data_IF_760317513873
#
_entry.id   IF_760317513873
#
_cell.length_a   1.000
_cell.length_b   1.000
_cell.length_c   1.000
_cell.angle_alpha   90.00
_cell.angle_beta   90.00
_cell.angle_gamma   90.00
#
_symmetry.space_group_name_H-M   'P 1'
#
loop_
_entity.id
_entity.type
_entity.pdbx_description
1 polymer ?
#
# COMPACT_ATOMS: atom_id res chain seq x y z
N UNK A 1 9.44 6.40 22.75
CA UNK A 1 9.58 6.22 21.17
C UNK A 1 7.97 5.92 20.99
N UNK A 2 7.25 6.54 20.09
CA UNK A 2 5.61 6.32 20.08
C UNK A 2 5.62 5.40 19.04
N UNK A 3 4.59 4.81 19.02
CA UNK A 3 4.28 3.34 18.33
C UNK A 3 3.70 3.78 16.60
N UNK A 4 4.53 2.61 16.22
CA UNK A 4 4.24 2.99 14.29
C UNK A 4 2.25 2.75 14.12
N UNK A 5 1.86 3.38 13.24
CA UNK A 5 0.95 3.56 13.48
C UNK A 5 0.14 3.29 12.31
N UNK A 6 -0.89 2.06 12.02
CA UNK A 6 -0.94 2.40 10.50
C UNK A 6 -2.40 2.73 9.81
N UNK A 7 -2.24 3.23 9.05
CA UNK A 7 -3.66 3.85 8.15
C UNK A 7 -3.66 3.16 6.84
N UNK A 8 -5.25 2.36 6.60
CA UNK A 8 -5.30 2.06 5.43
C UNK A 8 -6.74 3.24 5.04
N UNK A 9 -5.98 3.28 3.43
CA UNK A 9 -7.25 4.82 2.36
C UNK A 9 -7.70 3.97 1.28
N UNK A 10 -9.08 4.39 0.55
CA UNK A 10 -9.43 3.44 -0.56
C UNK A 10 -8.89 5.21 -0.88
N UNK A 11 -8.76 4.76 -2.19
CA UNK A 11 -8.28 6.06 -3.41
C UNK A 11 -8.84 5.45 -4.91
N UNK A 12 -8.87 6.19 -5.71
CA UNK A 12 -9.34 6.27 -7.06
C UNK A 12 -8.04 6.13 -7.99
N UNK A 13 -6.90 5.65 -7.81
CA UNK A 13 -5.60 5.04 -8.58
C UNK A 13 -5.57 4.16 -8.75
N UNK A 14 -4.32 3.82 -9.19
CA UNK A 14 -4.20 2.50 -9.49
C UNK A 14 -3.15 2.35 -8.17
N UNK A 15 -3.09 1.20 -8.13
CA UNK A 15 -1.81 0.65 -7.15
C UNK A 15 -0.17 0.90 -7.60
N UNK A 16 -0.15 1.22 -8.92
CA UNK A 16 0.99 1.14 -9.08
C UNK A 16 0.91 2.65 -9.01
N UNK A 17 0.21 3.66 -9.84
CA UNK A 17 0.04 4.88 -9.67
C UNK A 17 0.66 5.34 -7.71
N UNK A 18 -0.30 4.92 -6.99
CA UNK A 18 0.20 5.04 -5.69
C UNK A 18 1.64 5.14 -5.06
N UNK A 19 2.02 4.04 -5.93
CA UNK A 19 3.89 3.59 -5.42
C UNK A 19 4.80 4.28 -6.12
N UNK A 20 4.49 4.68 -7.68
CA UNK A 20 5.03 5.58 -8.17
C UNK A 20 5.16 7.11 -7.57
N UNK A 21 4.17 7.59 -7.56
CA UNK A 21 3.51 8.52 -6.30
C UNK A 21 4.67 9.30 -5.78
N UNK A 22 4.74 7.78 -4.62
CA UNK A 22 5.15 7.73 -3.39
C UNK A 22 6.66 7.63 -3.80
N UNK A 23 6.82 6.85 -4.85
CA UNK A 23 8.72 6.83 -5.21
C UNK A 23 9.10 8.55 -5.40
N UNK A 24 8.76 9.30 -6.68
CA UNK A 24 8.87 10.77 -7.15
C UNK A 24 8.86 11.54 -5.65
N UNK A 25 8.10 10.98 -4.73
CA UNK A 25 8.39 11.71 -3.65
C UNK A 25 9.50 11.80 -2.48
N UNK A 26 10.24 10.28 -2.38
CA UNK A 26 11.10 10.11 -1.85
C UNK A 26 12.54 10.43 -2.84
N UNK A 27 12.39 10.32 -3.98
CA UNK A 27 13.39 10.80 -5.16
C UNK A 27 13.41 12.43 -5.15
N UNK A 28 11.89 13.31 -5.06
CA UNK A 28 12.55 15.21 -4.42
C UNK A 28 12.89 15.27 -3.05
N UNK A 29 12.55 13.82 -2.07
CA UNK A 29 13.34 14.61 -0.91
C UNK A 29 14.55 13.87 -0.85
N UNK A 30 15.41 13.19 -1.45
CA UNK A 30 16.74 12.55 -1.39
C UNK A 30 16.78 11.13 -0.71
N UNK A 31 15.77 10.35 -0.59
CA UNK A 31 15.54 9.65 0.15
C UNK A 31 15.92 8.08 -0.07
N UNK A 32 16.45 7.50 0.58
CA UNK A 32 16.99 6.19 -0.22
C UNK A 32 15.67 5.24 -0.11
N UNK A 33 15.41 4.47 -1.11
CA UNK A 33 13.91 3.84 -0.89
C UNK A 33 14.16 2.09 -1.17
N UNK A 34 13.25 1.28 -0.81
CA UNK A 34 13.42 -0.07 -1.15
C UNK A 34 12.34 -0.81 -1.96
N UNK A 35 11.99 -1.54 -2.53
CA UNK A 35 10.46 -1.74 -3.32
C UNK A 35 10.82 -3.60 -3.13
N UNK A 36 9.77 -3.92 -2.57
CA UNK A 36 9.03 -5.40 -2.72
C UNK A 36 7.94 -5.51 -2.83
N UNK A 37 7.84 -6.82 -3.87
CA UNK A 37 6.48 -7.38 -3.64
C UNK A 37 5.95 -8.04 -3.62
N UNK A 38 5.01 -8.94 -3.04
CA UNK A 38 3.89 -9.48 -2.47
C UNK A 38 2.70 -9.98 -2.99
N UNK A 39 2.22 -10.90 -1.99
CA UNK A 39 0.67 -11.12 -1.60
C UNK A 39 0.02 -11.11 -0.94
N UNK A 40 -0.88 -10.26 -1.30
CA UNK A 40 -2.09 -10.51 0.09
C UNK A 40 -3.39 -11.08 0.09
N UNK A 41 -3.84 -12.45 0.78
CA UNK A 41 -4.99 -12.58 0.12
C UNK A 41 -6.58 -11.51 0.66
N UNK A 42 -7.20 -11.77 0.01
CA UNK A 42 -8.26 -10.42 -0.24
C UNK A 42 -9.51 -11.19 -0.63
N UNK A 43 -10.74 -10.71 -0.05
CA UNK A 43 -11.59 -11.88 -0.23
C UNK A 43 -12.48 -11.21 -1.51
N UNK A 44 -13.39 -11.79 -1.72
CA UNK A 44 -13.50 -11.87 -3.57
C UNK A 44 -15.39 -12.10 -3.65
N UNK A 45 -16.56 -11.35 -3.54
CA UNK A 45 -17.54 -11.73 -3.90
C UNK A 45 -18.07 -11.95 -4.72
N UNK A 46 -18.37 -13.54 -5.28
CA UNK A 46 -19.03 -14.00 -6.58
C UNK A 46 -20.34 -13.68 -6.35
N UNK A 47 -21.42 -13.25 -6.67
CA UNK A 47 -22.86 -13.58 -6.23
C UNK A 47 -23.32 -13.05 -4.97
N UNK A 48 -23.19 -14.29 -4.05
CA UNK A 48 -23.33 -14.24 -2.20
C UNK A 48 -22.68 -14.42 -1.66
N UNK A 49 -20.71 -15.49 -2.48
CA UNK A 49 -19.78 -16.28 -1.32
C UNK A 49 -18.96 -15.44 -1.55
N UNK A 50 -17.98 -14.87 -0.28
CA UNK A 50 -16.67 -14.42 -0.55
C UNK A 50 -15.86 -15.87 -0.68
N UNK A 51 -14.77 -15.53 -1.30
CA UNK A 51 -13.80 -16.50 -2.18
C UNK A 51 -12.64 -15.74 -1.30
N UNK A 52 -11.53 -16.01 -0.86
CA UNK A 52 -10.67 -15.02 -0.75
C UNK A 52 -9.12 -15.89 -1.42
N UNK A 53 -9.06 -14.78 -2.25
CA UNK A 53 -8.21 -14.78 -3.47
C UNK A 53 -6.64 -14.29 -3.39
N UNK A 54 -5.96 -14.61 -3.55
CA UNK A 54 -4.43 -13.70 -3.58
C UNK A 54 -4.26 -12.51 -4.56
N UNK A 55 -4.50 -11.48 -4.26
CA UNK A 55 -3.90 -10.31 -5.22
C UNK A 55 -2.22 -10.08 -5.14
N UNK A 56 -1.85 -9.32 -5.99
CA UNK A 56 -0.57 -8.78 -5.77
C UNK A 56 -0.19 -7.59 -5.33
N UNK A 57 0.33 -7.19 -4.02
CA UNK A 57 0.49 -6.34 -3.25
C UNK A 57 2.17 -5.68 -3.95
N UNK A 58 1.95 -4.53 -4.38
CA UNK A 58 3.18 -3.45 -4.31
C UNK A 58 3.29 -2.51 -2.95
N UNK A 59 5.22 -2.58 -2.60
CA UNK A 59 5.65 -2.37 -1.30
C UNK A 59 6.40 -1.18 -1.88
N UNK A 60 6.54 0.11 -1.05
CA UNK A 60 7.58 0.87 -0.75
C UNK A 60 8.03 1.26 0.35
N UNK A 61 9.18 0.71 0.97
CA UNK A 61 10.07 1.38 2.11
C UNK A 61 10.66 2.42 2.15
N UNK A 62 10.85 3.35 3.26
CA UNK A 62 12.00 4.07 3.61
C UNK A 62 13.00 4.13 4.28
N UNK A 63 14.34 3.86 3.36
CA UNK A 63 15.09 3.25 4.55
C UNK A 63 15.98 4.37 4.96
N UNK A 64 16.17 5.34 4.84
CA UNK A 64 16.95 6.71 5.29
C UNK A 64 16.25 7.93 5.55
N UNK A 65 16.49 8.75 5.68
CA UNK A 65 16.34 10.31 5.87
C UNK A 65 14.75 10.50 6.98
N UNK A 66 14.47 11.66 6.65
CA UNK A 66 12.91 12.11 8.12
C UNK A 66 11.86 10.92 7.13
N UNK A 67 12.02 10.54 6.25
CA UNK A 67 10.94 9.51 6.04
C UNK A 67 11.37 8.02 6.35
N UNK A 68 12.53 7.54 7.27
CA UNK A 68 12.77 6.77 7.76
C UNK A 68 11.81 5.94 8.38
N UNK A 69 11.73 4.39 7.40
CA UNK A 69 10.31 3.56 7.95
C UNK A 69 8.88 3.81 7.95
N UNK A 70 8.88 4.43 6.50
CA UNK A 70 7.44 5.26 6.60
C UNK A 70 7.40 3.95 5.21
N UNK A 71 6.03 3.38 5.27
CA UNK A 71 6.22 2.41 4.47
C UNK A 71 4.60 2.26 3.07
N UNK A 72 4.33 2.18 1.96
CA UNK A 72 3.42 2.36 1.78
C UNK A 72 3.28 0.94 0.94
N UNK A 73 1.98 0.09 1.39
CA UNK A 73 1.64 -0.96 0.24
C UNK A 73 0.53 -0.36 0.59
N UNK A 74 0.28 -0.89 -1.37
CA UNK A 74 -0.62 -0.69 -2.40
C UNK A 74 -1.11 -2.08 -2.74
N UNK A 75 -2.51 -1.81 -3.10
CA UNK A 75 -3.37 -3.15 -3.80
C UNK A 75 -5.03 -2.98 -4.31
N UNK A 76 -5.27 -4.00 -4.83
CA UNK A 76 -6.62 -4.00 -5.62
C UNK A 76 -7.50 -5.00 -4.48
N UNK A 77 -8.33 -4.59 -3.99
CA UNK A 77 -9.78 -5.32 -3.81
C UNK A 77 -10.84 -5.18 -4.16
N UNK A 78 -11.59 -6.49 -4.40
CA UNK A 78 -13.02 -6.46 -5.35
C UNK A 78 -13.87 -6.43 -4.73
N UNK A 79 -14.46 -5.97 -3.69
CA UNK A 79 -15.40 -6.08 -2.80
C UNK A 79 -17.06 -5.74 -3.59
N UNK A 80 -17.44 -7.09 -4.75
CA UNK A 80 -18.35 -7.73 -5.10
C UNK A 80 -17.89 -8.09 -6.64
N UNK A 81 -18.80 -7.84 -7.20
CA UNK A 81 -18.96 -8.98 -8.44
C UNK A 81 -18.34 -7.93 -9.77
N UNK A 82 -18.35 -6.69 -9.70
CA UNK A 82 -16.96 -5.70 -10.64
C UNK A 82 -16.96 -4.91 -10.18
N UNK A 83 -15.79 -4.30 -10.42
CA UNK A 83 -14.51 -3.00 -10.25
C UNK A 83 -13.65 -3.65 -8.80
N UNK A 84 -12.34 -3.18 -8.71
CA UNK A 84 -11.88 -2.89 -8.25
C UNK A 84 -11.63 -1.76 -7.42
N UNK A 85 -11.49 -2.03 -5.70
CA UNK A 85 -11.41 -0.97 -4.75
C UNK A 85 -9.41 -0.98 -4.84
N UNK A 86 -8.64 0.48 -5.33
CA UNK A 86 -7.51 0.29 -4.90
C UNK A 86 -7.14 0.66 -2.94
N UNK A 87 -6.63 -0.02 -2.30
CA UNK A 87 -6.69 0.23 -1.34
C UNK A 87 -5.03 0.72 -1.11
N UNK A 88 -4.89 1.62 0.19
CA UNK A 88 -3.23 1.94 0.53
C UNK A 88 -3.19 1.70 1.80
N UNK A 89 -2.58 1.14 2.28
CA UNK A 89 -1.96 1.04 3.71
C UNK A 89 -0.32 1.80 4.23
N UNK A 90 -0.99 2.55 4.87
CA UNK A 90 0.55 3.60 5.61
C UNK A 90 0.54 3.09 6.75
N UNK A 91 2.10 2.48 6.89
CA UNK A 91 3.06 2.56 8.28
C UNK A 91 3.36 3.54 8.32
N UNK A 92 3.21 4.55 9.43
CA UNK A 92 3.87 5.69 9.33
C UNK A 92 4.54 5.71 10.72
N UNK A 93 5.79 5.67 10.93
CA UNK A 93 7.09 5.48 12.01
C UNK A 93 6.29 5.91 13.43
N UNK A 94 6.17 6.30 14.34
CA UNK A 94 6.43 6.91 15.82
C UNK A 94 7.30 8.19 15.71
N UNK A 95 8.08 8.28 14.71
CA UNK A 95 9.24 9.95 14.93
C UNK A 95 8.55 10.59 14.12
N UNK A 96 7.14 10.22 13.29
CA UNK A 96 6.70 11.18 12.86
C UNK A 96 4.89 11.21 12.71
#
# INVERSE_FOLDING_TARGET
MARPRSVTLEVNITPTQAIRAFRELAEAADWEWEREEGSRLVDRMMIIMPIAQATRTFRLAILDGDGKGLILTAWEEVSGSKGGITKVEWIVPGHL
#
